data_IF_062859151624
#
_entry.id   IF_062859151624
#
_cell.length_a   1.000
_cell.length_b   1.000
_cell.length_c   1.000
_cell.angle_alpha   90.00
_cell.angle_beta   90.00
_cell.angle_gamma   90.00
#
_symmetry.space_group_name_H-M   'P 1'
#
loop_
_entity.id
_entity.type
_entity.pdbx_description
1 polymer ?
#
# COMPACT_ATOMS: atom_id res chain seq x y z
N UNK A 1 11.80 3.22 10.59
CA UNK A 1 10.66 4.12 9.15
C UNK A 1 9.91 3.55 8.46
N UNK A 2 9.30 3.30 7.38
CA UNK A 2 8.37 2.53 6.69
C UNK A 2 8.98 3.28 5.22
N UNK A 3 10.24 3.13 5.38
CA UNK A 3 11.18 3.56 3.74
C UNK A 3 9.75 2.57 2.82
N UNK A 4 8.76 3.68 2.70
CA UNK A 4 8.45 4.19 0.84
C UNK A 4 9.49 4.60 0.42
N UNK A 5 9.82 4.09 -0.69
CA UNK A 5 10.51 5.15 -1.64
C UNK A 5 9.84 6.12 -2.10
N UNK A 6 9.60 7.38 -1.74
CA UNK A 6 8.90 8.57 -2.12
C UNK A 6 9.80 9.25 -2.95
N UNK A 7 10.42 8.87 -4.09
CA UNK A 7 10.73 9.63 -5.02
C UNK A 7 9.38 9.37 -6.15
N UNK A 8 8.40 9.27 -5.20
CA UNK A 8 7.15 9.60 -6.49
C UNK A 8 6.64 10.69 -5.39
N UNK A 9 7.05 12.21 -6.25
CA UNK A 9 6.21 13.31 -5.74
C UNK A 9 4.94 13.12 -5.31
N UNK A 10 4.53 13.38 -4.07
CA UNK A 10 3.03 13.74 -3.62
C UNK A 10 3.00 15.34 -4.21
N UNK A 11 2.55 15.71 -5.77
CA UNK A 11 2.13 16.64 -5.92
C UNK A 11 1.21 15.72 -7.05
N UNK A 12 0.03 16.38 -7.71
CA UNK A 12 -0.97 16.41 -8.90
C UNK A 12 -1.32 15.06 -8.77
N UNK A 13 -2.96 15.59 -8.72
CA UNK A 13 -3.80 13.97 -9.44
C UNK A 13 -3.64 12.32 -9.53
N UNK A 14 -3.33 12.27 -8.38
CA UNK A 14 -3.22 10.66 -8.75
C UNK A 14 -2.66 9.54 -7.37
N UNK A 15 -3.07 10.08 -5.78
CA UNK A 15 -2.67 9.65 -4.48
C UNK A 15 -3.86 8.31 -3.97
N UNK A 16 -4.15 7.55 -4.39
CA UNK A 16 -4.68 6.40 -3.95
C UNK A 16 -4.31 5.83 -2.64
N UNK A 17 -2.65 5.26 -2.28
CA UNK A 17 -1.83 4.96 -1.81
C UNK A 17 -1.95 5.90 -0.11
N UNK A 18 -2.34 5.52 0.54
CA UNK A 18 -1.71 6.36 1.65
C UNK A 18 -1.12 5.57 2.88
N UNK A 19 0.05 5.69 3.51
CA UNK A 19 0.81 4.64 4.45
C UNK A 19 0.73 5.86 6.07
N UNK A 20 -0.24 5.39 7.03
CA UNK A 20 -0.10 5.80 8.33
C UNK A 20 1.33 5.50 8.96
N UNK A 21 2.38 6.29 8.92
CA UNK A 21 3.66 6.18 9.58
C UNK A 21 3.09 6.29 11.06
N UNK A 22 2.35 5.84 11.91
CA UNK A 22 2.19 5.61 13.41
C UNK A 22 2.28 3.86 13.43
N UNK A 23 1.23 4.14 12.04
CA UNK A 23 0.51 2.00 12.54
C UNK A 23 1.33 1.30 12.09
N UNK A 24 1.60 1.78 10.41
CA UNK A 24 2.23 1.29 9.37
C UNK A 24 1.08 0.33 8.64
N UNK A 25 -0.15 1.21 8.57
CA UNK A 25 -0.98 0.53 7.50
C UNK A 25 -0.71 1.40 6.50
N UNK A 26 -1.53 0.69 5.49
CA UNK A 26 -1.80 1.16 4.13
C UNK A 26 -3.61 1.11 4.02
N UNK A 27 -3.82 2.94 3.61
CA UNK A 27 -4.97 3.37 3.37
C UNK A 27 -5.17 2.98 1.87
N UNK A 28 -6.23 2.65 0.94
CA UNK A 28 -6.17 2.74 -0.73
C UNK A 28 -7.75 3.05 -0.40
N UNK A 29 -7.34 4.59 -1.08
CA UNK A 29 -9.02 5.75 -1.30
C UNK A 29 -9.08 5.04 -3.05
N UNK A 30 -10.41 4.81 -3.41
CA UNK A 30 -10.98 4.75 -4.88
C UNK A 30 -10.64 3.30 -4.98
N UNK A 31 -10.70 2.17 -4.41
CA UNK A 31 -10.51 1.05 -4.81
C UNK A 31 -10.54 0.71 -6.27
N UNK A 32 -9.78 -0.08 -7.00
CA UNK A 32 -10.35 -0.17 -8.35
C UNK A 32 -9.49 -1.92 -8.41
N UNK A 33 -10.53 -2.44 -9.44
CA UNK A 33 -10.53 -4.14 -9.94
C UNK A 33 -8.24 -4.18 -10.13
N UNK A 34 -7.75 -3.05 -10.48
CA UNK A 34 -6.18 -3.01 -10.63
C UNK A 34 -5.83 -3.18 -9.34
N UNK A 35 -5.97 -3.06 -8.15
CA UNK A 35 -5.64 -3.10 -7.03
C UNK A 35 -5.87 -4.41 -5.92
N UNK A 36 -6.60 -5.32 -7.10
CA UNK A 36 -7.21 -6.98 -6.57
C UNK A 36 -5.59 -7.59 -6.72
N UNK A 37 -5.25 -7.90 -5.57
CA UNK A 37 -3.31 -8.48 -5.26
C UNK A 37 -2.91 -9.43 -4.17
N UNK A 38 -2.01 -9.94 -4.17
CA UNK A 38 -0.91 -9.84 -3.19
C UNK A 38 -0.81 -8.75 -2.46
N UNK A 39 -0.57 -8.11 -1.01
CA UNK A 39 -0.11 -7.10 -0.93
C UNK A 39 0.88 -7.36 0.43
N UNK A 40 2.21 -6.95 0.59
CA UNK A 40 3.37 -7.24 1.82
C UNK A 40 3.62 -6.33 2.55
N UNK A 41 3.54 -6.27 3.79
CA UNK A 41 4.15 -5.18 4.41
C UNK A 41 5.71 -5.64 4.75
N UNK A 42 6.70 -4.45 4.31
CA UNK A 42 8.17 -4.38 4.58
C UNK A 42 8.56 -3.22 5.74
N UNK A 43 9.29 -4.13 6.71
CA UNK A 43 9.85 -2.94 7.48
C UNK A 43 11.45 -2.76 7.65
N UNK A 44 12.34 -1.80 7.25
CA UNK A 44 13.68 -2.21 7.64
C UNK A 44 13.57 -1.02 9.38
N UNK A 45 14.73 -1.87 9.98
CA UNK A 45 15.20 -1.75 11.05
C UNK A 45 16.08 -1.09 11.34
N UNK A 46 16.58 -0.23 12.51
CA UNK A 46 17.19 0.40 12.73
C UNK A 46 18.81 -0.29 12.11
N UNK A 47 18.88 -1.60 12.39
CA UNK A 47 20.52 -2.03 11.66
C UNK A 47 20.55 -2.20 10.24
N UNK A 48 19.53 -2.24 9.42
CA UNK A 48 19.15 -2.18 7.91
C UNK A 48 18.71 -3.58 7.95
N UNK A 49 18.01 -4.19 8.80
CA UNK A 49 17.37 -5.58 8.34
C UNK A 49 15.67 -5.34 7.88
N UNK A 50 15.42 -6.19 7.01
CA UNK A 50 14.56 -6.16 6.11
C UNK A 50 13.37 -7.41 7.22
N UNK A 51 12.40 -7.10 7.67
CA UNK A 51 11.31 -7.91 8.56
C UNK A 51 10.44 -7.44 7.72
N UNK A 52 9.53 -8.85 7.22
CA UNK A 52 8.81 -8.86 6.58
C UNK A 52 7.36 -9.20 7.05
N UNK A 53 6.63 -8.83 6.89
CA UNK A 53 5.17 -9.38 7.37
C UNK A 53 4.37 -10.75 6.65
N UNK A 54 2.73 -10.87 7.13
CA UNK A 54 2.59 -11.63 6.49
C UNK A 54 1.46 -11.29 5.02
N UNK A 55 1.76 -11.74 4.23
CA UNK A 55 1.27 -11.18 2.76
C UNK A 55 -0.36 -11.26 3.62
N UNK A 56 -1.27 -10.69 2.99
CA UNK A 56 -2.43 -10.17 3.25
C UNK A 56 -3.01 -10.51 1.67
N UNK A 57 -4.76 -10.98 0.78
CA UNK A 57 -5.56 -11.14 -0.31
C UNK A 57 -6.26 -9.89 -0.61
N UNK A 58 -5.93 -8.39 -1.04
CA UNK A 58 -6.93 -7.86 -1.30
C UNK A 58 -7.91 -8.56 -2.70
N UNK A 59 -9.03 -8.96 -2.83
CA UNK A 59 -9.57 -8.94 -3.51
C UNK A 59 -10.86 -7.47 -3.94
N UNK A 60 -11.16 -7.16 -4.81
CA UNK A 60 -11.93 -6.50 -5.77
C UNK A 60 -13.11 -6.99 -6.24
N UNK A 61 -14.13 -6.43 -6.13
CA UNK A 61 -15.51 -6.90 -6.49
C UNK A 61 -15.90 -5.88 -7.50
N UNK A 62 -15.96 -5.93 -8.72
CA UNK A 62 -16.60 -5.19 -9.76
C UNK A 62 -17.90 -4.88 -9.96
N UNK A 63 -18.74 -3.97 -9.96
CA UNK A 63 -20.20 -3.96 -9.99
C UNK A 63 -20.44 -3.99 -12.01
N UNK A 64 -20.67 -5.04 -12.08
CA UNK A 64 -21.22 -5.10 -13.64
C UNK A 64 -22.38 -4.11 -13.71
N UNK A 65 -22.24 -3.21 -14.93
CA UNK A 65 -23.38 -2.09 -15.15
C UNK A 65 -24.04 -2.65 -16.14
N UNK A 66 -24.96 -3.12 -15.80
CA UNK A 66 -26.14 -3.66 -17.21
C UNK A 66 -26.75 -1.88 -17.83
#
# INVERSE_FOLDING_TARGET
MITINTKTEMSGTGHRYIGDSITAALHIDNVRLEDDGIWGCTLEDDQGKILSGRPVKLVVLGKLRL
#
